data_IF_978713665023
#
_entry.id   IF_978713665023
#
_cell.length_a   1.000
_cell.length_b   1.000
_cell.length_c   1.000
_cell.angle_alpha   90.00
_cell.angle_beta   90.00
_cell.angle_gamma   90.00
#
_symmetry.space_group_name_H-M   'P 1'
#
loop_
_entity.id
_entity.type
_entity.pdbx_description
1 polymer ?
#
# COMPACT_ATOMS: atom_id res chain seq x y z
N UNK A 1 -7.37 4.43 14.30
CA UNK A 1 -8.07 3.27 12.82
C UNK A 1 -7.16 4.47 12.09
N UNK A 2 -6.39 3.19 11.38
CA UNK A 2 -5.70 3.68 10.04
C UNK A 2 -7.10 4.26 8.89
N UNK A 3 -7.41 5.33 8.49
CA UNK A 3 -8.22 5.40 7.41
C UNK A 3 -8.27 4.44 5.73
N UNK A 4 -6.53 4.00 5.38
CA UNK A 4 -6.61 3.42 4.72
C UNK A 4 -7.35 1.72 5.10
N UNK A 5 -7.66 1.03 5.94
CA UNK A 5 -8.24 0.45 6.55
C UNK A 5 -9.52 0.10 6.60
N UNK A 6 -10.25 1.00 6.90
CA UNK A 6 -11.63 0.87 6.41
C UNK A 6 -11.97 1.18 5.07
N UNK A 7 -11.26 1.75 4.16
CA UNK A 7 -11.30 1.87 2.77
C UNK A 7 -11.09 0.47 2.23
N UNK A 8 -9.86 -0.19 2.67
CA UNK A 8 -9.71 -1.48 2.28
C UNK A 8 -10.53 -2.75 2.72
N UNK A 9 -11.66 -2.51 3.80
CA UNK A 9 -12.62 -3.24 4.33
C UNK A 9 -14.22 -3.11 2.95
N UNK A 10 -14.38 -1.66 2.37
CA UNK A 10 -15.39 -1.62 1.53
C UNK A 10 -14.75 -2.11 0.45
N UNK A 11 -13.77 -2.11 0.07
CA UNK A 11 -13.76 -2.65 -1.24
C UNK A 11 -13.75 -4.15 -1.38
N UNK A 12 -13.07 -5.04 -0.54
CA UNK A 12 -13.56 -6.78 -0.56
C UNK A 12 -14.50 -6.72 -0.60
N UNK A 13 -15.94 -6.39 -0.26
CA UNK A 13 -17.13 -6.51 -0.77
C UNK A 13 -17.33 -6.07 -2.26
N UNK A 14 -17.24 -5.74 -3.02
CA UNK A 14 -18.19 -5.39 -4.59
C UNK A 14 -16.89 -6.01 -5.59
N UNK A 15 -16.07 -7.21 -5.61
CA UNK A 15 -15.10 -7.48 -6.29
C UNK A 15 -15.27 -8.64 -7.30
N UNK A 16 -14.94 -8.25 -8.63
CA UNK A 16 -14.81 -8.75 -9.69
C UNK A 16 -13.48 -9.58 -9.95
N UNK A 17 -13.35 -10.85 -9.37
CA UNK A 17 -11.67 -11.30 -9.46
C UNK A 17 -11.30 -11.25 -10.77
N UNK A 18 -11.04 -11.79 -11.47
CA UNK A 18 -9.66 -12.27 -13.16
C UNK A 18 -9.37 -10.84 -13.60
N UNK A 19 -10.32 -10.08 -13.96
CA UNK A 19 -9.48 -9.10 -14.51
C UNK A 19 -8.85 -7.84 -13.35
N UNK A 20 -8.78 -8.30 -12.08
CA UNK A 20 -8.01 -7.29 -11.15
C UNK A 20 -6.85 -8.54 -10.86
N UNK A 21 -6.56 -9.52 -11.09
CA UNK A 21 -5.28 -10.34 -11.07
C UNK A 21 -4.32 -9.83 -11.83
N UNK A 22 -5.00 -9.22 -13.31
CA UNK A 22 -3.60 -9.11 -14.32
C UNK A 22 -3.42 -8.18 -13.73
N UNK A 23 -4.05 -6.81 -12.83
CA UNK A 23 -3.47 -5.67 -13.17
C UNK A 23 -2.56 -5.92 -11.47
N UNK A 24 -3.14 -6.65 -10.76
CA UNK A 24 -2.49 -6.71 -9.73
C UNK A 24 -0.80 -7.44 -10.10
N UNK A 25 -0.79 -8.05 -10.97
CA UNK A 25 0.48 -8.86 -11.42
C UNK A 25 1.44 -7.79 -11.97
N UNK A 26 0.89 -6.81 -12.75
CA UNK A 26 1.59 -5.86 -13.06
C UNK A 26 2.21 -4.79 -12.25
N UNK A 27 1.57 -4.80 -11.38
CA UNK A 27 2.18 -3.96 -10.00
C UNK A 27 2.63 -4.32 -9.17
N UNK A 28 3.01 -5.76 -9.01
CA UNK A 28 3.93 -6.74 -8.32
C UNK A 28 5.06 -6.37 -8.67
N UNK A 29 5.13 -6.79 -10.44
CA UNK A 29 6.44 -6.77 -11.07
C UNK A 29 7.19 -5.59 -11.22
N UNK A 30 6.37 -4.36 -11.30
CA UNK A 30 6.69 -3.02 -11.50
C UNK A 30 7.55 -2.66 -9.94
N UNK A 31 6.93 -3.41 -9.09
CA UNK A 31 7.68 -3.02 -7.70
C UNK A 31 8.79 -3.54 -7.13
N UNK A 32 9.08 -5.38 -7.73
CA UNK A 32 10.00 -6.23 -7.54
C UNK A 32 11.29 -5.06 -8.93
N UNK A 33 10.52 -4.93 -9.66
CA UNK A 33 12.05 -4.09 -10.84
C UNK A 33 12.27 -3.16 -10.41
N UNK A 34 11.45 -2.43 -9.25
CA UNK A 34 12.31 -1.30 -8.42
C UNK A 34 12.78 -1.76 -7.73
N UNK A 35 12.13 -2.47 -6.60
CA UNK A 35 13.22 -2.53 -5.68
C UNK A 35 14.30 -3.11 -5.96
N UNK A 36 14.65 -4.55 -7.07
CA UNK A 36 15.64 -4.85 -7.31
C UNK A 36 16.49 -4.37 -7.82
N UNK A 37 16.32 -3.23 -8.05
CA UNK A 37 17.11 -1.66 -9.34
C UNK A 37 17.94 -1.00 -7.70
N UNK A 38 16.93 -0.49 -6.67
CA UNK A 38 17.24 0.64 -6.05
C UNK A 38 18.52 -0.26 -4.89
N UNK A 39 17.81 -1.31 -4.30
CA UNK A 39 18.64 -2.25 -3.19
C UNK A 39 19.77 -3.42 -3.88
N UNK A 40 19.34 -3.69 -4.90
CA UNK A 40 19.91 -4.79 -5.54
C UNK A 40 19.24 -6.16 -5.68
N UNK A 41 19.78 -7.12 -6.27
CA UNK A 41 18.77 -8.07 -6.62
C UNK A 41 18.67 -10.01 -5.60
N UNK A 42 19.98 -9.69 -4.41
CA UNK A 42 19.82 -10.29 -3.29
C UNK A 42 18.78 -9.90 -2.69
N UNK A 43 17.59 -10.98 -2.00
CA UNK A 43 16.53 -10.46 -0.94
C UNK A 43 17.03 -10.66 0.39
N UNK A 44 18.18 -11.09 0.53
CA UNK A 44 19.18 -11.55 2.09
C UNK A 44 19.70 -9.69 2.06
N UNK A 45 20.55 -9.00 1.17
CA UNK A 45 20.56 -8.05 1.40
C UNK A 45 19.66 -6.83 1.01
N UNK A 46 18.24 -6.98 0.87
CA UNK A 46 17.67 -6.07 0.66
C UNK A 46 15.80 -6.20 0.87
N UNK A 47 15.61 -5.49 1.96
CA UNK A 47 14.42 -6.18 2.85
C UNK A 47 13.29 -5.50 1.65
N UNK A 48 13.28 -4.60 1.05
CA UNK A 48 12.25 -3.72 0.11
C UNK A 48 11.91 -5.04 -1.01
N UNK A 49 13.25 -5.72 -1.50
CA UNK A 49 12.82 -6.98 -2.31
C UNK A 49 11.93 -7.96 -1.87
N UNK A 50 12.72 -8.39 -0.96
CA UNK A 50 11.98 -9.66 -0.09
C UNK A 50 10.35 -9.34 0.12
N UNK A 51 10.28 -8.47 0.50
CA UNK A 51 8.40 -8.13 0.67
C UNK A 51 7.63 -8.37 -0.71
N UNK A 52 8.32 -7.64 -1.40
CA UNK A 52 7.69 -7.72 -3.19
C UNK A 52 7.66 -8.97 -3.50
N UNK A 53 8.82 -9.87 -3.43
CA UNK A 53 8.96 -11.23 -3.28
C UNK A 53 7.45 -11.80 -2.84
N UNK A 54 8.09 -11.58 -1.43
CA UNK A 54 6.57 -12.75 -0.53
C UNK A 54 5.03 -12.17 -1.35
N UNK A 55 4.74 -11.33 -1.14
CA UNK A 55 3.75 -10.36 -2.02
C UNK A 55 3.28 -11.27 -3.31
N UNK A 56 4.31 -11.26 -4.03
CA UNK A 56 4.19 -11.97 -5.35
C UNK A 56 3.59 -13.50 -5.06
N UNK A 57 4.39 -14.02 -4.42
CA UNK A 57 4.46 -15.67 -3.69
C UNK A 57 2.66 -16.01 -3.11
N UNK A 58 2.28 -14.39 -2.52
CA UNK A 58 0.90 -14.52 -1.60
C UNK A 58 -0.12 -14.47 -2.78
N UNK A 59 0.24 -13.75 -3.73
CA UNK A 59 -0.87 -14.24 -4.91
C UNK A 59 -0.57 -14.77 -6.17
N UNK A 60 -0.06 -15.88 -5.83
CA UNK A 60 0.11 -16.99 -6.73
C UNK A 60 0.89 -16.95 -7.69
N UNK A 61 1.85 -15.38 -7.69
CA UNK A 61 2.92 -15.31 -8.86
C UNK A 61 3.71 -16.38 -9.69
N UNK A 62 3.58 -16.87 -10.65
CA UNK A 62 4.66 -17.74 -11.36
C UNK A 62 6.12 -17.30 -11.06
N UNK A 63 7.12 -18.17 -10.30
CA UNK A 63 8.51 -17.62 -10.25
C UNK A 63 9.36 -16.98 -10.94
N UNK A 64 9.49 -17.84 -11.99
CA UNK A 64 9.83 -17.20 -13.50
C UNK A 64 9.65 -15.63 -13.80
N UNK A 65 8.34 -15.29 -13.40
CA UNK A 65 7.88 -14.23 -13.72
C UNK A 65 8.77 -12.79 -12.18
N UNK A 66 8.84 -13.62 -11.02
CA UNK A 66 9.64 -13.07 -10.34
C UNK A 66 10.97 -12.94 -10.55
N UNK A 67 11.89 -13.71 -10.97
CA UNK A 67 12.90 -13.99 -11.62
C UNK A 67 13.59 -12.85 -12.62
N UNK A 68 12.49 -12.84 -13.76
CA UNK A 68 12.51 -11.92 -14.74
C UNK A 68 12.61 -10.74 -13.78
N UNK A 69 11.61 -10.29 -13.32
CA UNK A 69 11.15 -9.03 -12.89
C UNK A 69 12.88 -8.62 -11.95
N UNK A 70 13.23 -9.56 -11.27
CA UNK A 70 14.70 -9.30 -10.63
C UNK A 70 15.54 -9.01 -11.78
N UNK A 71 15.93 -9.49 -12.85
CA UNK A 71 16.97 -9.53 -13.85
C UNK A 71 16.58 -8.20 -14.57
N UNK A 72 15.52 -7.60 -14.62
CA UNK A 72 15.18 -6.38 -14.98
C UNK A 72 15.74 -5.41 -14.22
N UNK A 73 15.53 -5.66 -13.37
CA UNK A 73 15.60 -4.43 -11.93
C UNK A 73 17.20 -4.09 -11.87
N UNK A 74 18.11 -5.73 -11.83
CA UNK A 74 19.40 -5.39 -12.21
C UNK A 74 20.32 -4.96 -13.42
N UNK A 75 19.21 -5.20 -13.92
CA UNK A 75 20.31 -4.43 -15.93
C UNK A 75 20.68 -5.76 -16.96
N UNK A 76 20.32 -7.00 -15.76
CA UNK A 76 20.67 -8.23 -16.39
C UNK A 76 19.96 -8.75 -17.88
N UNK A 77 18.97 -8.12 -18.06
CA UNK A 77 18.08 -8.41 -18.55
C UNK A 77 17.46 -6.72 -19.85
N UNK A 78 17.61 -7.08 -21.08
CA UNK A 78 17.00 -5.06 -21.21
C UNK A 78 15.74 -5.27 -20.29
N UNK A 79 14.78 -3.88 -20.10
CA UNK A 79 13.58 -3.78 -19.83
C UNK A 79 13.09 -2.12 -19.40
N UNK A 80 11.84 -1.73 -19.69
CA UNK A 80 11.50 -0.69 -18.69
C UNK A 80 11.86 0.10 -17.88
N UNK A 81 12.46 1.32 -17.59
CA UNK A 81 12.83 1.88 -16.42
C UNK A 81 11.81 2.52 -16.18
N UNK A 82 11.34 2.08 -14.49
CA UNK A 82 10.48 2.90 -14.17
C UNK A 82 10.98 3.72 -13.22
N UNK A 83 10.49 4.94 -13.39
CA UNK A 83 10.52 6.01 -12.19
C UNK A 83 9.28 5.98 -11.07
N UNK A 84 9.84 6.42 -10.19
CA UNK A 84 8.90 6.20 -8.55
C UNK A 84 8.58 7.78 -7.68
N UNK A 85 7.34 8.24 -8.13
CA UNK A 85 6.79 9.42 -7.85
C UNK A 85 5.81 9.45 -6.98
N UNK A 86 5.51 10.22 -5.95
CA UNK A 86 4.64 10.73 -5.09
C UNK A 86 3.62 11.97 -6.07
N UNK A 87 2.09 11.55 -6.36
CA UNK A 87 1.65 12.66 -6.63
C UNK A 87 0.40 13.06 -5.61
N UNK A 88 0.10 13.96 -5.17
CA UNK A 88 -0.41 14.71 -4.02
C UNK A 88 -1.82 15.43 -4.66
N UNK A 89 -3.24 15.87 -4.10
CA UNK A 89 -4.33 16.31 -4.34
C UNK A 89 -5.14 16.29 -3.36
N UNK A 90 -6.23 16.80 -3.48
CA UNK A 90 -7.56 16.89 -2.75
C UNK A 90 -8.47 16.48 -2.92
N UNK A 91 -9.31 15.77 -2.75
CA UNK A 91 -10.11 14.75 -3.35
C UNK A 91 -11.88 15.40 -3.22
N UNK A 92 -12.75 14.62 -2.85
CA UNK A 92 -14.34 15.13 -2.17
C UNK A 92 -14.14 15.61 -0.82
N UNK A 93 -14.86 16.35 -0.24
CA UNK A 93 -14.66 16.54 1.36
C UNK A 93 -13.58 17.44 1.84
N UNK A 94 -12.64 18.02 0.78
CA UNK A 94 -11.23 18.49 1.06
C UNK A 94 -10.53 17.11 1.21
N UNK A 95 -10.66 15.79 1.53
CA UNK A 95 -9.72 14.79 1.79
C UNK A 95 -8.00 15.29 0.91
N UNK A 96 -7.11 14.71 1.87
CA UNK A 96 -5.59 14.84 1.10
C UNK A 96 -5.65 13.48 0.66
N UNK A 97 -4.56 13.35 -0.42
CA UNK A 97 -4.66 12.20 -0.94
C UNK A 97 -2.97 12.20 -1.43
N UNK A 98 -2.46 11.07 -1.32
CA UNK A 98 -0.77 10.80 -2.01
C UNK A 98 -1.10 9.70 -2.62
N UNK A 99 -0.74 9.58 -4.36
CA UNK A 99 -0.66 8.22 -5.25
C UNK A 99 0.96 8.24 -5.21
N UNK A 100 1.23 7.00 -4.80
CA UNK A 100 2.50 6.07 -5.21
C UNK A 100 2.54 5.95 -6.88
N UNK A 101 3.31 6.28 -7.90
CA UNK A 101 3.11 5.70 -9.00
C UNK A 101 4.86 5.15 -8.76
N UNK A 102 4.71 3.88 -10.21
CA UNK A 102 5.10 3.59 -10.66
C UNK A 102 5.72 3.66 -13.02
N UNK A 103 6.08 4.38 -13.17
CA UNK A 103 5.98 4.74 -14.48
C UNK A 103 7.12 4.86 -15.14
N UNK A 104 6.79 4.71 -16.47
CA UNK A 104 7.69 4.89 -17.67
C UNK A 104 7.80 6.30 -18.40
N UNK A 105 6.73 6.67 -18.27
CA UNK A 105 6.67 8.22 -18.79
C UNK A 105 5.87 9.03 -17.96
N UNK A 106 6.59 9.95 -17.26
CA UNK A 106 5.63 10.99 -16.13
C UNK A 106 4.69 12.00 -16.29
N UNK A 107 4.95 12.21 -18.09
CA UNK A 107 3.99 13.61 -17.97
C UNK A 107 2.55 12.88 -18.54
N UNK A 108 2.94 11.49 -19.37
CA UNK A 108 1.56 10.76 -19.75
C UNK A 108 0.51 10.21 -18.57
N UNK A 109 1.53 10.27 -17.45
CA UNK A 109 0.48 9.88 -16.27
C UNK A 109 0.64 10.58 -14.87
N UNK A 110 1.09 11.91 -14.77
CA UNK A 110 0.54 13.30 -14.92
C UNK A 110 -0.86 13.72 -15.55
N UNK A 111 -0.72 13.72 -16.49
CA UNK A 111 -2.27 13.78 -17.32
C UNK A 111 -3.51 13.02 -16.97
N UNK A 112 -3.41 11.51 -17.07
CA UNK A 112 -4.07 10.69 -16.79
C UNK A 112 -4.66 11.07 -15.61
N UNK A 113 -3.97 11.39 -14.08
CA UNK A 113 -4.04 10.96 -12.68
C UNK A 113 -4.59 12.17 -12.92
N UNK A 114 -4.22 13.69 -13.81
CA UNK A 114 -5.09 15.17 -13.53
C UNK A 114 -6.33 14.96 -14.50
N UNK A 115 -6.57 13.85 -15.09
CA UNK A 115 -8.09 13.64 -15.77
C UNK A 115 -8.92 13.16 -14.73
N UNK A 116 -8.69 12.10 -13.62
CA UNK A 116 -9.16 11.39 -13.00
C UNK A 116 -9.48 12.40 -11.87
N UNK A 117 -8.49 13.18 -11.38
CA UNK A 117 -8.96 14.02 -10.29
C UNK A 117 -10.51 14.78 -10.57
N UNK A 118 -10.54 15.20 -11.85
CA UNK A 118 -10.81 16.30 -12.90
C UNK A 118 -12.54 15.70 -12.61
N UNK A 119 -12.77 14.57 -13.13
CA UNK A 119 -14.07 13.77 -13.18
C UNK A 119 -14.74 13.94 -11.72
N UNK A 120 -13.74 13.82 -10.49
CA UNK A 120 -14.32 12.79 -9.19
C UNK A 120 -14.37 14.28 -8.55
N UNK A 121 -14.06 15.41 -9.17
CA UNK A 121 -14.64 16.50 -7.93
C UNK A 121 -13.13 16.91 -7.16
N UNK A 122 -11.88 16.07 -7.86
CA UNK A 122 -10.94 16.75 -7.04
C UNK A 122 -9.92 17.65 -7.72
N UNK A 123 -8.58 17.88 -6.95
CA UNK A 123 -7.36 18.01 -8.02
C UNK A 123 -6.33 18.15 -7.87
N UNK A 124 -5.25 17.56 -8.53
CA UNK A 124 -4.47 16.95 -8.46
C UNK A 124 -3.53 18.65 -8.41
N UNK A 125 -2.61 18.55 -6.92
CA UNK A 125 -2.12 19.63 -6.07
C UNK A 125 -0.50 19.37 -6.68
N UNK A 126 0.10 20.75 -6.23
CA UNK A 126 1.67 20.34 -6.32
C UNK A 126 2.59 19.80 -5.32
N UNK A 127 3.86 19.46 -5.39
CA UNK A 127 4.42 18.84 -3.83
C UNK A 127 4.61 19.81 -2.70
N UNK A 128 4.31 18.84 -1.63
CA UNK A 128 3.91 19.71 -0.08
C UNK A 128 2.56 20.41 -0.13
N UNK A 129 1.32 19.81 -1.25
CA UNK A 129 -0.03 19.56 -1.04
C UNK A 129 -0.77 18.79 -0.05
N UNK A 130 -0.54 18.41 -0.14
CA UNK A 130 -0.65 17.01 1.14
C UNK A 130 0.17 15.86 1.85
N UNK A 131 1.46 15.67 1.74
CA UNK A 131 2.41 14.87 2.59
C UNK A 131 2.47 15.66 3.68
N UNK A 132 2.14 16.46 4.57
CA UNK A 132 2.38 17.24 5.23
C UNK A 132 1.44 16.81 6.38
N UNK A 133 0.45 15.71 5.85
CA UNK A 133 -0.52 15.47 6.63
C UNK A 133 -0.56 13.93 7.13
N UNK A 134 0.75 12.97 6.78
CA UNK A 134 1.33 11.79 6.74
C UNK A 134 1.99 11.43 7.50
N UNK A 135 2.44 10.14 8.11
CA UNK A 135 3.97 9.63 8.80
C UNK A 135 3.79 8.62 7.87
N UNK A 136 5.19 8.23 7.17
CA UNK A 136 5.28 6.88 6.94
C UNK A 136 5.60 5.78 7.89
N UNK A 137 4.87 4.78 8.14
CA UNK A 137 4.82 3.91 8.64
C UNK A 137 4.78 2.41 8.52
N UNK A 138 5.61 1.56 9.28
CA UNK A 138 5.14 0.03 8.86
C UNK A 138 4.34 -0.71 9.37
N UNK A 139 3.60 -1.28 8.24
CA UNK A 139 2.13 -1.55 9.22
C UNK A 139 2.02 -3.46 8.70
N UNK A 140 2.14 -3.69 10.02
CA UNK A 140 1.66 -5.53 9.48
C UNK A 140 0.34 -6.04 9.59
N UNK A 141 -0.17 -6.99 8.77
CA UNK A 141 -1.49 -7.68 9.12
C UNK A 141 -1.26 -9.13 9.36
N UNK A 142 -2.07 -9.68 10.12
CA UNK A 142 -2.29 -11.25 10.60
C UNK A 142 -3.43 -11.49 11.11
N UNK A 143 -3.94 -12.60 10.39
CA UNK A 143 -5.67 -13.04 11.28
C UNK A 143 -5.49 -13.49 12.84
N UNK A 144 -6.45 -12.79 13.36
CA UNK A 144 -6.66 -12.88 14.95
C UNK A 144 -6.85 -14.55 15.13
N UNK A 145 -6.45 -15.31 14.57
CA UNK A 145 -6.61 -16.86 15.07
C UNK A 145 -5.10 -16.91 15.26
N UNK A 146 -4.14 -16.68 14.76
CA UNK A 146 -2.81 -16.90 14.93
C UNK A 146 -2.18 -16.78 16.33
N UNK A 147 -1.89 -15.33 16.87
CA UNK A 147 -2.11 -15.03 18.43
C UNK A 147 -3.35 -14.51 18.96
N UNK A 148 -3.36 -14.34 20.22
CA UNK A 148 -3.93 -13.59 21.54
C UNK A 148 -3.23 -12.27 21.17
N UNK A 149 -4.38 -11.47 21.47
CA UNK A 149 -3.53 -9.52 21.99
C UNK A 149 -2.58 -9.48 22.60
N UNK A 150 -2.61 -10.36 23.97
CA UNK A 150 -0.99 -10.41 25.09
C UNK A 150 -0.29 -11.13 24.63
N UNK A 151 0.23 -12.27 23.69
CA UNK A 151 1.03 -12.61 23.34
C UNK A 151 1.70 -11.63 21.69
N UNK A 152 0.79 -10.91 21.64
CA UNK A 152 1.20 -10.24 19.80
C UNK A 152 1.83 -8.86 20.80
N UNK A 153 1.11 -8.24 21.98
CA UNK A 153 1.35 -6.89 22.30
C UNK A 153 3.21 -7.49 23.19
N UNK A 154 3.37 -8.84 23.54
CA UNK A 154 4.81 -9.20 24.12
C UNK A 154 5.79 -8.90 23.43
N UNK A 155 5.74 -9.41 21.94
CA UNK A 155 6.66 -10.07 20.88
C UNK A 155 6.80 -8.53 20.17
N UNK A 156 5.24 -8.03 19.99
CA UNK A 156 4.98 -7.08 18.82
C UNK A 156 5.80 -5.72 18.89
N UNK A 157 5.40 -5.55 20.81
CA UNK A 157 6.10 -4.10 21.05
C UNK A 157 7.60 -4.07 21.83
N UNK A 158 7.85 -5.27 21.78
CA UNK A 158 9.30 -5.80 22.34
C UNK A 158 10.60 -5.40 21.29
N UNK A 159 9.85 -5.94 20.59
CA UNK A 159 10.51 -5.59 19.11
C UNK A 159 10.02 -4.11 18.53
N UNK A 160 9.33 -3.42 18.77
CA UNK A 160 9.30 -1.82 18.99
C UNK A 160 8.14 -1.39 17.72
N UNK A 161 7.34 -2.41 17.85
CA UNK A 161 5.68 -1.80 17.59
C UNK A 161 5.43 -0.40 18.29
N UNK A 162 4.56 0.29 17.70
CA UNK A 162 4.00 1.73 18.32
C UNK A 162 2.27 1.22 18.73
N UNK A 163 1.86 0.59 17.82
CA UNK A 163 -0.03 0.27 18.14
C UNK A 163 -0.09 -1.29 17.62
N UNK A 164 -1.22 -1.46 18.17
CA UNK A 164 -1.49 -3.04 17.50
C UNK A 164 -2.96 -3.15 18.29
N UNK A 165 -3.58 -2.81 16.70
CA UNK A 165 -5.57 -2.61 16.45
C UNK A 165 -5.80 -3.82 15.90
N UNK A 166 -7.20 -4.19 16.15
CA UNK A 166 -8.12 -5.30 16.07
C UNK A 166 -9.23 -4.87 15.37
N UNK A 167 -8.93 -5.36 13.70
CA UNK A 167 -9.61 -5.02 12.55
C UNK A 167 -10.09 -5.75 12.13
N UNK A 168 -11.71 -5.73 12.57
CA UNK A 168 -12.22 -7.17 11.60
C UNK A 168 -11.80 -8.24 12.22
N UNK A 169 -11.09 -9.24 11.11
CA UNK A 169 -10.95 -10.53 11.59
C UNK A 169 -9.04 -10.86 11.48
N UNK A 170 -8.54 -9.58 11.54
CA UNK A 170 -7.44 -9.14 11.55
C UNK A 170 -6.92 -8.26 12.63
N UNK A 171 -5.40 -9.08 13.69
CA UNK A 171 -4.60 -7.97 14.17
C UNK A 171 -4.08 -6.97 12.77
N UNK A 172 -3.49 -5.65 13.20
CA UNK A 172 -2.79 -4.51 12.36
C UNK A 172 -1.94 -4.21 13.40
N UNK A 173 -0.75 -4.35 13.37
CA UNK A 173 0.66 -4.02 14.24
C UNK A 173 0.98 -2.59 13.22
N UNK A 174 1.03 -1.35 13.94
CA UNK A 174 1.77 -0.31 13.35
C UNK A 174 3.08 -0.13 14.14
N UNK A 175 4.29 -0.06 12.90
CA UNK A 175 5.52 0.30 13.82
C UNK A 175 6.43 1.44 13.39
N UNK A 176 7.35 2.18 13.63
CA UNK A 176 7.92 2.80 13.12
C UNK A 176 8.56 2.60 11.77
N UNK A 177 8.29 2.82 10.60
CA UNK A 177 9.34 2.79 9.14
C UNK A 177 10.55 1.96 9.31
N UNK A 178 11.54 1.85 10.02
CA UNK A 178 12.58 1.26 10.44
C UNK A 178 12.43 -0.27 10.97
N UNK A 179 11.48 -0.05 11.57
CA UNK A 179 11.27 -1.40 12.68
C UNK A 179 10.39 -2.69 12.01
N UNK A 180 10.20 -2.12 10.48
CA UNK A 180 9.01 -3.54 10.27
C UNK A 180 9.39 -4.62 10.09
N UNK A 181 10.98 -4.66 9.48
CA UNK A 181 11.64 -5.90 9.40
C UNK A 181 11.55 -6.61 11.16
N UNK A 182 11.89 -5.94 11.95
CA UNK A 182 11.92 -6.30 12.83
C UNK A 182 11.34 -7.06 13.86
N UNK A 183 9.72 -6.13 13.54
CA UNK A 183 8.50 -6.83 14.00
C UNK A 183 7.92 -8.45 13.50
N UNK A 184 8.22 -7.76 12.52
CA UNK A 184 7.86 -9.28 11.41
C UNK A 184 8.96 -9.93 11.76
N UNK A 185 10.24 -10.45 11.71
CA UNK A 185 11.18 -11.26 12.00
C UNK A 185 11.11 -11.88 13.64
N UNK A 186 10.35 -10.92 14.51
CA UNK A 186 10.37 -11.37 15.87
C UNK A 186 8.98 -12.43 15.53
N UNK A 187 7.86 -11.65 15.16
CA UNK A 187 6.87 -12.65 15.14
C UNK A 187 7.02 -14.19 14.54
N UNK A 188 7.39 -13.85 13.02
CA UNK A 188 8.30 -15.43 12.58
C UNK A 188 8.47 -16.47 13.67
N UNK A 189 9.46 -15.87 14.03
CA UNK A 189 10.53 -16.80 14.97
C UNK A 189 9.54 -17.08 16.46
N UNK A 190 8.42 -16.96 16.51
CA UNK A 190 7.22 -16.96 17.77
C UNK A 190 6.51 -18.15 16.89
N UNK A 191 6.44 -18.15 15.84
CA UNK A 191 5.61 -19.17 14.78
C UNK A 191 3.83 -18.64 14.63
N UNK A 192 4.62 -17.21 14.35
CA UNK A 192 3.26 -16.08 14.21
C UNK A 192 3.49 -15.74 12.81
N UNK A 193 2.62 -16.11 11.74
CA UNK A 193 2.83 -15.98 10.36
C UNK A 193 1.92 -14.85 9.74
N UNK A 194 2.87 -13.64 9.51
CA UNK A 194 2.35 -12.21 9.05
C UNK A 194 1.98 -12.45 7.57
N UNK A 195 0.69 -12.16 7.14
CA UNK A 195 0.51 -12.32 6.44
C UNK A 195 0.43 -10.93 4.91
N UNK A 196 0.69 -9.89 5.64
CA UNK A 196 1.22 -8.67 4.87
C UNK A 196 2.40 -7.88 5.46
N UNK A 197 3.06 -7.25 5.15
CA UNK A 197 3.81 -6.57 5.85
C UNK A 197 4.30 -5.49 4.66
N UNK A 198 4.01 -4.24 4.93
CA UNK A 198 4.10 -2.90 4.08
C UNK A 198 4.21 -1.70 4.61
N UNK A 199 5.34 -0.60 3.79
CA UNK A 199 5.25 1.04 4.22
C UNK A 199 3.46 1.41 4.17
N UNK A 200 2.90 2.11 4.73
CA UNK A 200 2.04 3.50 4.65
C UNK A 200 2.12 4.14 5.14
N UNK A 201 1.33 5.31 4.50
CA UNK A 201 1.17 6.40 4.71
C UNK A 201 0.31 7.02 5.23
N UNK A 202 0.05 7.12 7.13
CA UNK A 202 -1.17 6.99 8.06
C UNK A 202 -1.01 8.76 8.10
N UNK A 203 -2.39 8.37 8.56
CA UNK A 203 -2.64 10.23 8.50
C UNK A 203 -2.35 10.55 9.61
N UNK A 204 -1.50 11.79 10.11
CA UNK A 204 -1.28 12.04 11.69
C UNK A 204 -2.91 12.64 12.17
N UNK A 205 -3.96 13.12 11.72
CA UNK A 205 -5.37 13.59 12.11
C UNK A 205 -6.64 13.17 10.99
N UNK A 206 -7.02 11.98 11.15
CA UNK A 206 -7.99 11.37 10.27
C UNK A 206 -9.35 12.02 10.15
N UNK A 207 -9.90 12.44 9.14
CA UNK A 207 -10.79 13.10 8.95
C UNK A 207 -12.08 12.14 8.49
N UNK A 208 -13.35 12.64 8.87
CA UNK A 208 -14.02 11.71 8.62
C UNK A 208 -14.99 12.51 7.83
N UNK A 209 -15.45 11.55 6.79
CA UNK A 209 -16.42 12.46 5.71
C UNK A 209 -17.66 12.70 6.13
N UNK A 210 -18.54 13.27 5.07
CA UNK A 210 -20.21 12.89 4.51
C UNK A 210 -20.35 11.95 3.65
N UNK A 211 -21.37 11.02 4.15
CA UNK A 211 -21.67 10.12 3.13
C UNK A 211 -21.27 10.27 1.57
N UNK A 212 -21.98 11.34 1.13
CA UNK A 212 -21.96 11.68 -0.24
C UNK A 212 -20.65 11.72 -0.26
N UNK A 213 -19.29 12.34 0.61
CA UNK A 213 -18.01 12.47 0.06
C UNK A 213 -17.42 11.23 -0.39
N UNK A 214 -17.88 10.36 0.68
CA UNK A 214 -17.66 9.17 1.36
C UNK A 214 -17.26 8.21 0.00
N UNK A 215 -18.76 8.25 -1.14
CA UNK A 215 -19.05 7.67 -2.06
C UNK A 215 -18.65 8.04 -3.16
N UNK A 216 -18.08 8.99 -3.01
CA UNK A 216 -17.38 10.04 -4.53
C UNK A 216 -15.80 10.21 -4.36
N UNK A 217 -15.63 10.00 -3.07
CA UNK A 217 -13.98 9.24 -3.00
C UNK A 217 -13.79 8.12 -3.27
N UNK A 218 -14.43 7.01 -2.70
CA UNK A 218 -14.37 5.77 -2.94
C UNK A 218 -14.44 5.20 -4.57
N UNK A 219 -14.92 6.45 -5.30
CA UNK A 219 -15.02 6.21 -6.44
C UNK A 219 -13.20 6.65 -7.37
N UNK A 220 -13.20 7.84 -6.96
CA UNK A 220 -11.63 8.24 -7.10
C UNK A 220 -11.06 7.49 -6.84
N UNK A 221 -10.60 7.15 -5.44
CA UNK A 221 -9.34 5.66 -4.64
C UNK A 221 -9.47 4.68 -6.02
N UNK A 222 -10.65 4.03 -6.35
CA UNK A 222 -10.93 3.02 -7.30
C UNK A 222 -10.63 2.98 -8.61
N UNK A 223 -10.66 4.58 -9.15
CA UNK A 223 -10.12 4.97 -10.31
C UNK A 223 -8.87 5.03 -10.63
N UNK A 224 -8.42 5.80 -9.24
CA UNK A 224 -6.68 5.74 -9.40
C UNK A 224 -5.87 4.41 -9.48
N UNK A 225 -6.41 3.35 -8.47
CA UNK A 225 -5.94 2.07 -8.14
C UNK A 225 -6.18 1.33 -9.29
N UNK A 226 -6.97 1.77 -10.24
CA UNK A 226 -7.24 0.69 -11.56
C UNK A 226 -6.38 1.40 -12.95
N UNK A 227 -5.30 2.48 -12.63
CA UNK A 227 -4.39 2.63 -13.16
C UNK A 227 -3.17 1.74 -12.95
N UNK A 228 -2.88 1.61 -14.15
CA UNK A 228 -1.49 0.64 -14.36
C UNK A 228 -0.11 0.96 -14.28
N UNK A 229 0.15 2.72 -13.82
CA UNK A 229 0.86 3.43 -13.37
C UNK A 229 1.24 3.55 -11.38
N UNK A 230 -0.41 3.38 -11.19
CA UNK A 230 -0.79 4.23 -9.68
C UNK A 230 -0.25 2.72 -8.85
N UNK A 231 0.58 2.48 -8.01
CA UNK A 231 1.16 1.48 -7.07
C UNK A 231 -0.11 1.25 -5.67
N UNK A 232 0.26 2.46 -5.02
CA UNK A 232 -0.97 2.79 -4.01
C UNK A 232 -1.59 4.30 -3.96
N UNK A 233 -2.76 4.18 -3.42
CA UNK A 233 -3.65 5.40 -3.02
C UNK A 233 -3.57 5.53 -1.66
N UNK A 234 -2.67 6.52 -0.69
CA UNK A 234 -3.34 6.99 0.19
C UNK A 234 -3.95 8.38 1.20
N UNK A 235 -5.09 8.26 1.97
CA UNK A 235 -5.77 9.12 2.09
C UNK A 235 -6.20 9.53 3.52
N UNK A 236 -6.00 10.85 4.12
CA UNK A 236 -6.38 11.06 5.62
C UNK A 236 -7.90 11.00 5.74
N UNK A 237 -8.49 10.89 5.20
CA UNK A 237 -10.34 10.95 5.11
C UNK A 237 -10.79 8.99 5.88
N UNK A 238 -11.52 9.08 6.44
CA UNK A 238 -12.54 8.29 6.97
C UNK A 238 -13.93 8.00 6.11
N UNK A 239 -14.32 6.96 5.58
CA UNK A 239 -15.61 7.16 5.52
C UNK A 239 -16.66 7.19 6.87
N UNK A 240 -18.20 7.71 6.38
CA UNK A 240 -18.43 8.49 7.09
C UNK A 240 -19.40 6.46 7.82
N UNK A 241 -19.57 6.50 9.07
CA UNK A 241 -19.85 5.56 9.83
C UNK A 241 -21.15 5.06 9.21
N UNK A 242 -21.38 4.13 8.25
CA UNK A 242 -22.76 4.23 8.22
C UNK A 242 -23.64 2.94 9.26
N UNK A 243 -24.60 4.15 10.08
CA UNK A 243 -25.33 3.18 10.34
C UNK A 243 -25.90 2.34 10.19
N UNK A 244 -25.86 0.94 10.33
CA UNK A 244 -26.56 -0.09 10.32
C UNK A 244 -27.83 -0.30 10.64
#
# INVERSE_FOLDING_TARGET
>A
MSGHNKWSTIKHKKGAVDAKRGKMFTKIIKEVTVAARTGGGDPEGNPRLRRAIDLAKANNMPADNITRAIKKGTGELEGVQYEELVYEGVGPGASLLLIAVATDNRNRTAAEVRKIFDKHQGQLGGAGSAAWAFDEKGVLSLPKTLATEEQLFEIAVGAGAEDIEAVDDQWVVTTPREAIDVVRDALSASGIAVTDAELQQIPKTPKVLSAQDSETLLSLIETLEDHDDVQKVFTDSEPADVES
#
